data_IF_990787725559
#
_entry.id   IF_990787725559
#
_cell.length_a   1.000
_cell.length_b   1.000
_cell.length_c   1.000
_cell.angle_alpha   90.00
_cell.angle_beta   90.00
_cell.angle_gamma   90.00
#
_symmetry.space_group_name_H-M   'P 1'
#
loop_
_entity.id
_entity.type
_entity.pdbx_description
1 polymer ?
#
# COMPACT_ATOMS: atom_id res chain seq x y z
N UNK A 1 16.11 4.64 -14.03
CA UNK A 1 15.28 3.82 -12.56
C UNK A 1 13.67 4.27 -12.46
N UNK A 2 12.90 3.09 -12.41
CA UNK A 2 11.66 3.16 -12.18
C UNK A 2 11.77 3.03 -10.97
N UNK A 3 10.51 3.69 -10.25
CA UNK A 3 10.21 3.60 -8.99
C UNK A 3 8.24 3.37 -8.71
N UNK A 4 8.14 2.67 -8.02
CA UNK A 4 6.70 2.11 -7.47
C UNK A 4 6.64 2.54 -6.46
N UNK A 5 5.31 3.05 -6.12
CA UNK A 5 4.59 3.39 -4.77
C UNK A 5 3.66 1.90 -4.55
N UNK A 6 4.03 1.11 -3.80
CA UNK A 6 2.95 0.07 -3.12
C UNK A 6 2.00 0.56 -2.39
N UNK A 7 0.97 0.05 -2.19
CA UNK A 7 -0.19 0.06 -1.31
C UNK A 7 -0.76 -1.63 -1.12
N UNK A 8 -0.75 -1.61 0.52
CA UNK A 8 -1.64 -2.91 0.79
C UNK A 8 -2.48 -2.70 2.03
N UNK A 9 -3.65 -3.10 2.04
CA UNK A 9 -4.95 -2.85 2.90
C UNK A 9 -5.56 -4.24 3.00
N UNK A 10 -5.16 -5.06 2.44
CA UNK A 10 -6.03 -6.55 2.30
C UNK A 10 -6.90 -6.83 3.42
N UNK A 11 -6.11 -6.62 4.63
CA UNK A 11 -6.42 -7.57 5.82
C UNK A 11 -6.32 -6.54 6.79
N UNK A 12 -5.39 -6.47 7.85
CA UNK A 12 -5.00 -5.84 9.16
C UNK A 12 -4.28 -5.29 9.24
N UNK A 13 -2.97 -4.84 8.43
CA UNK A 13 -1.80 -4.37 8.25
C UNK A 13 -2.36 -3.07 7.28
N UNK A 14 -2.17 -1.74 7.47
CA UNK A 14 -1.50 -1.10 6.52
C UNK A 14 -0.40 -0.25 6.12
N UNK A 15 -0.37 -0.84 4.97
CA UNK A 15 1.26 -0.30 4.58
C UNK A 15 1.14 -0.11 3.36
N UNK A 16 2.31 1.15 3.02
CA UNK A 16 2.68 1.48 1.92
C UNK A 16 4.72 1.40 1.63
N UNK A 17 4.93 1.14 0.50
CA UNK A 17 6.41 0.96 0.34
C UNK A 17 6.61 1.48 -1.02
N UNK A 18 8.13 1.97 -1.00
CA UNK A 18 8.89 2.92 -2.42
C UNK A 18 9.54 1.67 -2.88
N UNK A 19 9.38 0.81 -3.71
CA UNK A 19 10.78 -0.23 -4.85
C UNK A 19 10.72 0.35 -5.54
N UNK A 20 12.00 0.38 -6.20
CA UNK A 20 13.05 0.98 -7.23
C UNK A 20 13.40 -0.02 -7.91
N UNK A 21 13.93 -0.46 -9.25
CA UNK A 21 13.95 -0.67 -10.34
C UNK A 21 14.88 -0.15 -11.05
N UNK A 22 16.14 -0.89 -11.16
CA UNK A 22 17.57 -0.11 -12.53
C UNK A 22 17.98 -1.55 -13.53
N UNK A 23 17.16 -1.01 -14.41
CA UNK A 23 17.53 -1.34 -16.01
C UNK A 23 17.73 -2.99 -16.25
N UNK A 24 17.85 -4.21 -15.24
CA UNK A 24 18.47 -5.21 -14.98
C UNK A 24 19.34 -5.61 -13.44
N UNK A 25 19.27 -4.87 -12.52
CA UNK A 25 19.44 -5.03 -11.39
C UNK A 25 18.35 -5.60 -10.37
N UNK A 26 18.42 -6.44 -9.29
CA UNK A 26 17.38 -6.96 -8.57
C UNK A 26 17.09 -4.87 -7.80
N UNK A 27 15.41 -5.54 -7.51
CA UNK A 27 14.40 -4.45 -7.09
C UNK A 27 15.44 -3.94 -5.62
N UNK A 28 15.39 -2.28 -5.48
CA UNK A 28 15.57 -2.09 -4.04
C UNK A 28 14.42 -1.51 -3.66
N UNK A 29 14.19 -2.13 -2.01
CA UNK A 29 13.53 -1.34 -1.22
C UNK A 29 14.03 -0.03 -0.66
N UNK A 30 13.40 1.11 -1.13
CA UNK A 30 13.51 2.46 -0.65
C UNK A 30 12.74 2.53 0.53
N UNK A 31 11.28 2.41 1.19
CA UNK A 31 11.04 2.73 2.09
C UNK A 31 9.83 1.50 2.11
N UNK A 32 9.59 0.98 3.56
CA UNK A 32 8.65 -0.07 3.69
C UNK A 32 8.34 0.40 5.00
N UNK A 33 7.02 0.63 4.67
CA UNK A 33 5.68 1.20 6.32
C UNK A 33 4.82 0.46 7.34
N UNK A 34 4.57 -0.22 6.92
CA UNK A 34 3.74 -1.03 8.30
C UNK A 34 3.00 -0.23 9.13
N UNK A 35 1.40 -0.33 9.35
CA UNK A 35 0.88 -0.11 10.52
C UNK A 35 0.04 -1.66 10.40
N UNK A 36 0.37 -1.91 12.29
CA UNK A 36 -0.33 -3.40 12.32
C UNK A 36 -1.65 -3.05 13.06
N UNK A 37 -2.70 -3.47 12.89
CA UNK A 37 -3.93 -3.04 14.02
C UNK A 37 -4.46 -4.33 14.99
N UNK A 38 -3.37 -5.25 15.45
CA UNK A 38 -3.16 -6.48 16.34
C UNK A 38 -3.99 -5.82 17.55
N UNK A 39 -3.44 -5.07 18.16
CA UNK A 39 -4.21 -4.47 19.19
C UNK A 39 -5.64 -4.09 19.21
N UNK A 40 -6.06 -3.44 18.56
CA UNK A 40 -7.52 -2.82 17.98
C UNK A 40 -8.17 -4.59 18.09
N UNK A 41 -8.09 -5.68 16.80
CA UNK A 41 -8.57 -6.90 17.23
C UNK A 41 -8.58 -7.94 18.24
N UNK A 42 -7.66 -7.81 19.52
CA UNK A 42 -7.06 -8.51 19.78
C UNK A 42 -8.15 -8.61 21.56
N UNK A 43 -9.51 -7.95 21.40
CA UNK A 43 -10.73 -8.42 22.69
C UNK A 43 -11.37 -9.32 21.89
N UNK A 44 -11.54 -9.62 20.37
CA UNK A 44 -12.40 -9.88 19.70
C UNK A 44 -11.87 -11.47 19.00
N UNK A 45 -10.33 -11.76 19.60
CA UNK A 45 -9.98 -13.07 19.00
C UNK A 45 -9.73 -13.81 17.47
N UNK A 46 -10.06 -12.21 16.78
CA UNK A 46 -9.92 -12.18 15.17
C UNK A 46 -10.50 -10.83 14.69
N UNK A 47 -9.54 -10.98 13.39
CA UNK A 47 -10.08 -9.95 12.63
C UNK A 47 -11.33 -9.39 12.46
N UNK A 48 -11.93 -7.94 12.99
CA UNK A 48 -13.49 -8.03 12.23
C UNK A 48 -13.10 -7.01 11.50
N UNK A 49 -13.80 -7.32 10.33
CA UNK A 49 -13.83 -6.36 9.29
C UNK A 49 -13.51 -4.76 8.84
N UNK A 50 -15.03 -4.39 9.86
CA UNK A 50 -15.27 -2.77 10.39
C UNK A 50 -14.06 -1.90 10.34
N UNK A 51 -13.75 -2.64 11.62
CA UNK A 51 -12.71 -1.87 12.43
C UNK A 51 -11.57 -1.70 11.73
N UNK A 52 -11.41 -3.30 10.58
CA UNK A 52 -10.04 -2.83 9.91
C UNK A 52 -10.19 -1.95 8.81
N UNK A 53 -11.09 -2.00 8.52
CA UNK A 53 -11.49 -1.13 7.32
C UNK A 53 -11.06 0.12 7.92
N UNK A 54 -12.46 0.65 8.80
CA UNK A 54 -12.11 1.88 9.60
C UNK A 54 -10.27 2.64 10.00
N UNK A 55 -9.60 1.51 10.13
CA UNK A 55 -8.11 1.73 10.36
C UNK A 55 -7.23 2.05 9.10
N UNK A 56 -7.64 1.56 8.28
CA UNK A 56 -7.20 1.77 6.56
C UNK A 56 -7.44 3.37 6.28
N UNK A 57 -8.91 3.56 6.50
CA UNK A 57 -9.24 4.98 5.83
C UNK A 57 -8.68 5.91 7.25
N UNK A 58 -8.22 5.63 8.30
CA UNK A 58 -7.79 6.83 9.20
C UNK A 58 -6.33 7.31 8.78
N UNK A 59 -5.29 5.90 8.37
CA UNK A 59 -3.85 6.09 8.83
C UNK A 59 -3.59 6.21 7.13
N UNK A 60 -3.80 5.42 6.10
CA UNK A 60 -3.44 5.24 4.79
C UNK A 60 -2.78 6.36 4.49
N UNK A 61 -3.50 7.59 4.40
CA UNK A 61 -2.94 9.04 3.90
C UNK A 61 -1.24 9.58 4.84
N UNK A 62 -1.52 8.97 5.92
CA UNK A 62 -0.22 9.52 6.83
C UNK A 62 0.87 8.23 6.23
N UNK A 63 0.32 7.10 5.59
CA UNK A 63 1.58 5.99 5.83
C UNK A 63 2.02 6.03 4.56
N UNK A 64 1.42 6.45 3.48
CA UNK A 64 1.89 6.85 2.14
C UNK A 64 2.96 7.90 2.29
N UNK A 65 2.46 9.08 2.83
CA UNK A 65 3.10 10.30 3.64
C UNK A 65 4.58 10.13 4.14
N UNK A 66 4.62 8.95 5.28
CA UNK A 66 5.59 8.30 5.68
C UNK A 66 6.45 7.77 4.90
N UNK A 67 6.01 6.75 3.88
CA UNK A 67 6.93 5.95 3.28
C UNK A 67 7.51 6.98 1.65
N UNK A 68 6.70 8.17 1.32
CA UNK A 68 7.64 8.99 0.58
C UNK A 68 8.61 9.58 1.05
N UNK A 69 8.37 10.14 2.18
CA UNK A 69 9.41 10.80 3.39
C UNK A 69 10.63 10.00 3.61
N UNK A 70 10.56 8.63 3.84
CA UNK A 70 11.59 7.85 4.62
C UNK A 70 12.42 7.21 3.38
N UNK A 71 11.84 6.96 1.93
CA UNK A 71 12.36 6.63 0.40
C UNK A 71 13.48 8.20 0.43
N UNK A 72 12.61 9.21 0.43
CA UNK A 72 13.67 10.43 0.49
C UNK A 72 13.22 11.30 -1.03
N UNK A 73 12.30 10.24 -1.29
CA UNK A 73 11.47 10.70 -3.04
C UNK A 73 10.04 11.46 -3.05
N UNK A 74 10.02 12.38 -4.18
CA UNK A 74 8.10 12.51 -4.09
C UNK A 74 7.86 12.32 -4.82
N UNK A 75 6.03 12.28 -4.80
CA UNK A 75 5.49 11.96 -5.43
C UNK A 75 5.55 11.90 -6.84
N UNK A 76 6.14 13.05 -7.18
CA UNK A 76 6.60 13.81 -8.51
C UNK A 76 7.91 12.46 -9.68
N UNK A 77 8.46 11.93 -8.74
CA UNK A 77 9.55 10.76 -8.65
C UNK A 77 9.21 9.56 -9.02
N UNK A 78 7.81 9.26 -8.49
CA UNK A 78 7.03 7.81 -8.91
C UNK A 78 6.47 7.76 -10.29
N UNK A 79 7.30 6.36 -10.84
CA UNK A 79 6.47 6.32 -11.88
C UNK A 79 5.20 5.48 -12.21
N UNK A 80 4.71 4.61 -11.09
CA UNK A 80 3.45 3.97 -11.30
C UNK A 80 3.11 3.73 -9.63
N UNK A 81 2.15 3.62 -9.44
CA UNK A 81 1.17 3.59 -8.10
C UNK A 81 0.63 1.62 -8.10
N UNK A 82 1.16 1.37 -7.49
CA UNK A 82 0.45 -0.65 -7.45
C UNK A 82 -0.36 -0.78 -6.31
N UNK A 83 -1.32 -0.67 -6.11
CA UNK A 83 -2.22 -1.48 -4.84
C UNK A 83 -2.67 -3.10 -4.91
N UNK A 84 -2.93 -3.05 -3.89
CA UNK A 84 -3.18 -4.73 -3.69
C UNK A 84 -5.05 -4.61 -4.32
N UNK A 85 -5.50 -5.46 -5.51
CA UNK A 85 -6.80 -5.49 -5.74
C UNK A 85 -7.57 -6.73 -5.21
N UNK A 86 -6.81 -7.78 -4.44
CA UNK A 86 -7.25 -9.00 -3.78
C UNK A 86 -6.67 -10.50 -3.75
N UNK A 87 -6.58 -11.08 -3.63
CA UNK A 87 -7.88 -11.54 -2.69
C UNK A 87 -8.00 -10.79 -1.35
N UNK A 88 -8.85 -10.65 -0.55
CA UNK A 88 -8.60 -9.21 1.30
C UNK A 88 -9.74 -9.26 1.42
N UNK A 89 -10.21 -9.12 2.67
CA UNK A 89 -11.63 -8.32 3.41
C UNK A 89 -11.61 -7.08 2.19
N UNK A 90 -13.08 -7.11 1.35
CA UNK A 90 -13.75 -5.86 0.74
C UNK A 90 -13.44 -4.45 1.22
N UNK A 91 -13.57 -3.79 2.62
CA UNK A 91 -13.63 -2.93 2.72
C UNK A 91 -12.65 -2.20 3.30
N UNK A 92 -11.14 -3.30 3.65
CA UNK A 92 -10.15 -2.97 3.25
C UNK A 92 -9.44 -2.62 1.39
N UNK A 93 -9.70 -3.62 0.97
CA UNK A 93 -9.22 -3.70 -0.27
C UNK A 93 -10.03 -2.30 -1.18
N UNK A 94 -11.07 -1.73 -1.05
CA UNK A 94 -11.58 -0.52 -1.60
C UNK A 94 -10.64 0.47 -1.23
N UNK A 95 -10.70 0.65 0.39
CA UNK A 95 -10.06 1.60 0.80
C UNK A 95 -8.13 1.97 0.00
N UNK A 96 -7.49 0.76 0.02
CA UNK A 96 -6.03 1.19 -0.23
C UNK A 96 -6.50 1.46 -2.23
N UNK A 97 -7.30 0.46 -2.56
CA UNK A 97 -7.41 0.22 -4.56
C UNK A 97 -7.76 1.80 -4.99
N UNK A 98 -9.39 2.40 -4.05
CA UNK A 98 -9.62 3.52 -4.19
C UNK A 98 -8.71 5.12 -4.25
N UNK A 99 -7.98 4.54 -2.93
CA UNK A 99 -6.65 5.83 -2.63
C UNK A 99 -5.96 5.82 -3.40
N UNK A 100 -5.37 4.67 -4.09
CA UNK A 100 -4.30 4.13 -5.66
C UNK A 100 -4.74 4.89 -6.71
N UNK A 101 -6.25 4.68 -6.93
CA UNK A 101 -6.88 4.91 -8.04
C UNK A 101 -6.88 6.69 -8.13
N UNK A 102 -6.97 7.29 -7.01
CA UNK A 102 -7.14 8.88 -7.20
C UNK A 102 -5.66 9.35 -6.92
N UNK A 103 -4.89 8.97 -6.20
CA UNK A 103 -3.11 9.02 -6.77
C UNK A 103 -2.81 9.54 -8.31
N UNK A 104 -3.46 7.84 -8.16
CA UNK A 104 -2.53 7.62 -10.15
C UNK A 104 -3.32 9.12 -11.28
N UNK A 105 -4.67 8.65 -10.78
CA UNK A 105 -5.37 9.46 -11.47
C UNK A 105 -5.15 11.51 -11.45
N UNK A 106 -4.62 11.55 -10.35
CA UNK A 106 -4.36 13.06 -9.92
C UNK A 106 -3.06 13.47 -10.59
N UNK A 107 -1.98 12.88 -10.36
CA UNK A 107 -0.13 12.40 -10.73
C UNK A 107 -0.38 12.27 -12.16
N UNK A 108 -1.28 11.74 -12.93
CA UNK A 108 -1.08 11.01 -13.90
C UNK A 108 -0.09 9.79 -14.83
N UNK A 109 -0.43 8.94 -13.77
CA UNK A 109 0.65 8.03 -13.48
C UNK A 109 -0.13 6.45 -13.90
N UNK A 110 0.62 5.40 -14.20
CA UNK A 110 -0.09 3.94 -14.41
C UNK A 110 -0.36 3.49 -13.27
N UNK A 111 -1.77 3.02 -12.93
CA UNK A 111 -1.93 1.74 -11.59
C UNK A 111 -1.99 0.88 -11.61
N UNK A 112 -1.20 -0.42 -11.02
CA UNK A 112 -1.41 -1.00 -11.34
C UNK A 112 -1.48 -2.16 -10.18
N UNK A 113 -3.10 -3.18 -10.21
CA UNK A 113 -3.48 -3.94 -9.46
C UNK A 113 -3.17 -5.58 -9.83
N UNK A 114 -2.31 -5.24 -8.21
CA UNK A 114 -1.57 -6.25 -7.70
C UNK A 114 -2.46 -7.38 -6.77
N UNK A 115 -2.18 -8.95 -6.93
CA UNK A 115 -2.72 -9.88 -6.17
C UNK A 115 -1.71 -10.26 -4.95
N UNK A 116 -2.74 -10.27 -4.02
CA UNK A 116 -1.61 -10.19 -2.89
C UNK A 116 -0.87 -11.30 -2.69
N UNK A 117 -1.35 -12.49 -3.22
CA UNK A 117 -0.27 -13.71 -3.03
C UNK A 117 0.29 -13.86 -4.31
N UNK A 118 0.39 -13.19 -5.55
CA UNK A 118 1.53 -12.86 -6.50
C UNK A 118 2.31 -12.14 -5.42
N UNK A 119 1.69 -11.14 -5.12
CA UNK A 119 2.69 -10.35 -4.11
C UNK A 119 3.13 -10.73 -3.17
N UNK A 120 3.33 -11.80 -2.45
CA UNK A 120 4.33 -12.42 -1.69
C UNK A 120 4.96 -13.35 -2.03
N UNK A 121 4.65 -13.98 -2.97
CA UNK A 121 5.42 -14.87 -3.86
C UNK A 121 7.21 -13.98 -4.65
N UNK A 122 6.74 -12.82 -4.78
CA UNK A 122 8.19 -12.31 -5.24
C UNK A 122 9.01 -11.55 -4.75
#
# INVERSE_FOLDING_TARGET
MIRVLGIETSCDETAASVVALDGGGAPKILSDIVLSQIEEHAAFGGVVPEIAARAHVEALDGIIQAALADSGVELADIDAIAATAGPGLVGGLIVGLMTAKAIAAAANKPLIAVNHLEGHAL
#
